data_IF_412828804839
#
_entry.id   IF_412828804839
#
_cell.length_a   1.000
_cell.length_b   1.000
_cell.length_c   1.000
_cell.angle_alpha   90.00
_cell.angle_beta   90.00
_cell.angle_gamma   90.00
#
_symmetry.space_group_name_H-M   'P 1'
#
loop_
_entity.id
_entity.type
_entity.pdbx_description
1 polymer ?
#
# COMPACT_ATOMS: atom_id res chain seq x y z
N UNK A 1 12.49 38.78 -17.89
CA UNK A 1 11.57 38.38 -17.23
C UNK A 1 11.24 37.43 -16.14
N UNK A 2 11.66 36.25 -16.08
CA UNK A 2 11.72 35.12 -15.50
C UNK A 2 12.37 34.88 -14.00
N UNK A 3 13.48 35.48 -13.64
CA UNK A 3 14.48 35.36 -12.65
C UNK A 3 13.88 36.31 -11.90
N UNK A 4 12.77 37.27 -11.27
CA UNK A 4 12.54 38.03 -10.83
C UNK A 4 11.04 36.82 -9.53
N UNK A 5 10.01 36.50 -10.55
CA UNK A 5 9.12 36.00 -10.04
C UNK A 5 9.66 34.75 -9.21
N UNK A 6 10.58 34.04 -9.43
CA UNK A 6 11.42 32.92 -8.37
C UNK A 6 11.78 33.31 -7.36
N UNK A 7 13.10 34.50 -7.25
CA UNK A 7 13.44 34.88 -5.96
C UNK A 7 12.36 35.45 -5.09
N UNK A 8 11.26 35.83 -5.31
CA UNK A 8 10.38 36.23 -4.48
C UNK A 8 9.25 35.11 -4.03
N UNK A 9 9.37 34.01 -4.69
CA UNK A 9 8.65 32.96 -4.07
C UNK A 9 9.43 32.51 -3.03
N UNK A 10 11.06 31.92 -3.69
CA UNK A 10 11.56 31.69 -2.36
C UNK A 10 11.66 32.75 -1.00
N UNK A 11 11.86 33.83 -1.14
CA UNK A 11 11.35 34.43 0.12
C UNK A 11 10.05 34.18 0.77
N UNK A 12 8.72 34.15 -0.14
CA UNK A 12 7.86 34.18 0.82
C UNK A 12 7.81 32.18 1.57
N UNK A 13 8.38 32.03 0.97
CA UNK A 13 8.61 30.08 1.46
C UNK A 13 9.23 29.86 2.73
N UNK A 14 10.43 31.00 2.47
CA UNK A 14 11.25 31.41 3.74
C UNK A 14 10.64 31.79 5.31
N UNK A 15 10.18 33.07 4.74
CA UNK A 15 9.28 33.70 5.60
C UNK A 15 7.85 32.71 6.61
N UNK A 16 7.64 32.14 5.79
CA UNK A 16 6.51 31.06 6.19
C UNK A 16 6.96 30.05 7.17
N UNK A 17 8.28 29.34 6.54
CA UNK A 17 8.84 28.51 6.72
C UNK A 17 9.60 28.96 8.39
N UNK A 18 10.07 30.34 8.82
CA UNK A 18 10.34 31.00 10.03
C UNK A 18 9.04 30.56 10.79
N UNK A 19 8.25 31.68 10.58
CA UNK A 19 6.67 31.16 11.28
C UNK A 19 6.18 29.82 11.93
N UNK A 20 6.77 28.61 10.78
CA UNK A 20 6.24 27.51 11.00
C UNK A 20 7.00 26.92 12.05
N UNK A 21 7.88 27.16 12.29
CA UNK A 21 9.58 26.55 13.14
C UNK A 21 9.49 27.00 14.24
N UNK A 22 9.34 28.68 14.33
CA UNK A 22 8.79 29.16 15.77
C UNK A 22 7.92 28.76 16.60
N UNK A 23 7.23 27.79 16.08
CA UNK A 23 5.85 27.39 17.00
C UNK A 23 6.14 25.54 16.96
N UNK A 24 6.50 25.04 16.54
CA UNK A 24 7.34 23.32 16.22
C UNK A 24 8.52 22.94 15.81
N UNK A 25 9.31 22.23 16.15
CA UNK A 25 10.58 21.39 15.36
C UNK A 25 9.91 20.28 14.24
N UNK A 26 9.79 20.48 13.11
CA UNK A 26 9.58 19.78 11.94
C UNK A 26 11.39 19.25 11.40
N UNK A 27 11.23 17.86 10.66
CA UNK A 27 12.57 16.77 10.13
C UNK A 27 12.06 17.87 8.61
N UNK A 28 13.11 17.36 7.87
CA UNK A 28 13.49 17.95 6.52
C UNK A 28 11.99 17.55 5.72
N UNK A 29 11.61 16.17 5.43
CA UNK A 29 10.62 15.72 5.07
C UNK A 29 9.30 16.30 5.04
N UNK A 30 9.35 16.71 6.46
CA UNK A 30 7.73 17.59 7.11
C UNK A 30 8.11 18.90 6.54
N UNK A 31 9.28 19.08 6.50
CA UNK A 31 9.08 20.99 6.47
C UNK A 31 9.48 20.88 4.79
N UNK A 32 9.94 20.34 4.00
CA UNK A 32 9.74 20.51 3.03
C UNK A 32 8.85 20.13 2.10
N UNK A 33 8.40 18.97 2.39
CA UNK A 33 6.56 18.46 1.41
C UNK A 33 5.85 19.63 2.08
N UNK A 34 6.08 20.72 2.49
CA UNK A 34 4.77 22.05 2.65
C UNK A 34 4.87 22.71 1.32
N UNK A 35 6.54 22.93 1.02
CA UNK A 35 6.60 23.68 -0.29
C UNK A 35 6.83 22.45 -1.66
N UNK A 36 6.94 20.92 -1.58
CA UNK A 36 7.16 20.52 -2.70
C UNK A 36 6.25 20.84 -4.03
N UNK A 37 5.32 21.09 -4.23
CA UNK A 37 4.18 21.31 -5.33
C UNK A 37 4.41 22.98 -5.79
N UNK A 38 5.29 24.02 -4.69
CA UNK A 38 5.41 24.98 -5.57
C UNK A 38 6.61 25.10 -6.11
N UNK A 39 7.98 24.07 -6.18
CA UNK A 39 8.74 24.11 -6.41
C UNK A 39 8.97 23.58 -7.50
N UNK A 40 10.31 23.44 -8.42
CA UNK A 40 10.71 22.13 -9.22
C UNK A 40 11.38 21.09 -8.57
N UNK A 41 11.42 20.84 -7.31
CA UNK A 41 12.20 19.75 -6.33
C UNK A 41 11.03 18.48 -6.22
N UNK A 42 11.78 17.59 -6.38
CA UNK A 42 11.01 16.24 -6.58
C UNK A 42 11.17 15.54 -4.87
N UNK A 43 11.70 16.32 -4.40
CA UNK A 43 12.27 15.59 -2.70
C UNK A 43 12.19 16.55 -1.68
N UNK A 44 10.64 16.27 -0.92
CA UNK A 44 10.20 17.41 0.53
C UNK A 44 11.98 17.28 1.12
N UNK A 45 12.48 16.02 1.54
CA UNK A 45 13.90 15.90 2.42
C UNK A 45 14.77 17.05 2.48
N UNK A 46 15.04 16.70 0.82
CA UNK A 46 15.89 18.21 0.27
C UNK A 46 15.80 19.48 -0.10
N UNK A 47 14.54 20.03 -0.37
CA UNK A 47 13.74 21.15 -0.11
C UNK A 47 13.61 21.98 1.35
N UNK A 48 13.45 20.52 2.43
CA UNK A 48 13.64 20.86 3.76
C UNK A 48 14.86 21.37 4.38
N UNK A 49 15.85 21.01 3.66
CA UNK A 49 17.13 20.78 3.90
C UNK A 49 17.58 21.99 3.70
N UNK A 50 17.57 22.27 2.22
CA UNK A 50 17.75 23.50 1.93
C UNK A 50 17.02 24.85 2.56
N UNK A 51 15.74 24.88 2.90
CA UNK A 51 15.24 26.07 3.47
C UNK A 51 15.80 25.86 5.16
N UNK A 52 15.93 24.66 5.63
CA UNK A 52 16.47 25.29 6.92
C UNK A 52 18.27 25.57 7.22
N UNK A 53 19.03 25.24 6.09
CA UNK A 53 20.15 26.09 5.68
C UNK A 53 20.37 27.55 5.74
N UNK A 54 19.14 27.91 5.14
CA UNK A 54 18.51 29.27 4.76
C UNK A 54 18.74 30.07 5.54
N UNK A 55 17.76 29.44 6.63
CA UNK A 55 17.52 30.35 8.02
C UNK A 55 18.25 30.21 8.68
N UNK A 56 19.08 29.12 9.18
CA UNK A 56 20.57 29.04 10.00
C UNK A 56 19.58 28.11 11.15
N UNK A 57 18.50 27.27 10.91
CA UNK A 57 17.98 26.81 11.87
C UNK A 57 18.38 25.22 11.85
N UNK A 58 18.37 24.79 13.81
CA UNK A 58 19.06 23.53 13.99
C UNK A 58 18.14 22.85 13.46
N UNK A 59 18.37 21.60 14.04
CA UNK A 59 17.87 19.82 12.74
C UNK A 59 17.19 19.19 14.20
N UNK A 60 15.71 19.44 13.69
CA UNK A 60 14.47 19.09 14.53
C UNK A 60 15.14 17.60 15.23
N UNK A 61 15.67 17.31 16.70
CA UNK A 61 16.11 16.02 17.35
C UNK A 61 14.37 15.02 17.48
N UNK A 62 13.15 15.52 17.43
CA UNK A 62 12.09 14.79 17.02
C UNK A 62 11.21 16.01 16.13
N UNK A 63 10.91 15.04 15.24
CA UNK A 63 9.85 15.77 14.60
C UNK A 63 8.16 16.02 15.10
N UNK A 64 7.78 17.03 15.22
CA UNK A 64 6.65 17.11 15.91
C UNK A 64 5.30 16.82 15.08
N UNK A 65 5.15 16.12 13.71
CA UNK A 65 4.36 15.84 13.04
C UNK A 65 4.71 14.71 13.14
N UNK A 66 6.17 14.13 12.15
CA UNK A 66 5.89 12.36 11.88
C UNK A 66 6.76 11.47 13.16
N UNK A 67 7.32 12.04 14.18
CA UNK A 67 8.14 11.64 15.29
C UNK A 67 9.05 10.72 15.12
N UNK A 68 9.79 11.48 13.80
CA UNK A 68 11.11 10.61 12.89
C UNK A 68 10.67 9.54 11.93
N UNK A 69 9.41 9.11 11.63
CA UNK A 69 9.00 8.24 11.07
C UNK A 69 10.18 7.91 9.38
N UNK A 70 9.99 8.60 9.12
CA UNK A 70 11.20 8.97 7.79
C UNK A 70 13.01 8.13 7.98
N UNK A 71 13.06 8.41 9.49
CA UNK A 71 14.44 7.64 9.58
C UNK A 71 14.25 6.21 9.27
N UNK A 72 13.52 5.56 9.39
CA UNK A 72 12.96 3.94 9.45
C UNK A 72 12.47 3.47 8.20
N UNK A 73 12.28 4.64 7.16
CA UNK A 73 11.71 4.05 6.06
C UNK A 73 12.37 2.54 5.34
N UNK A 74 13.70 2.68 4.93
CA UNK A 74 14.42 1.47 5.03
C UNK A 74 14.52 0.42 5.27
N UNK A 75 14.21 0.43 6.45
CA UNK A 75 13.32 -0.75 7.14
C UNK A 75 12.20 -1.38 6.24
N UNK A 76 11.39 -0.66 6.57
CA UNK A 76 9.79 -1.31 5.80
C UNK A 76 10.18 -2.07 4.22
N UNK A 77 10.73 -0.56 3.87
CA UNK A 77 11.12 -1.11 2.77
C UNK A 77 12.04 -2.95 2.28
N UNK A 78 12.45 -2.56 3.27
CA UNK A 78 13.45 -4.13 3.21
C UNK A 78 12.45 -5.32 3.45
N UNK A 79 11.64 -5.15 4.35
CA UNK A 79 10.32 -5.93 5.20
C UNK A 79 9.36 -5.80 3.84
N UNK A 80 9.27 -4.61 3.43
CA UNK A 80 8.56 -5.36 1.49
C UNK A 80 8.76 -6.28 0.74
N UNK A 81 9.93 -5.86 0.67
CA UNK A 81 11.29 -6.50 -0.20
C UNK A 81 11.33 -8.28 0.05
N UNK A 82 11.47 -8.24 1.72
CA UNK A 82 11.35 -9.97 2.01
C UNK A 82 10.07 -10.78 1.69
N UNK A 83 8.60 -9.99 2.01
CA UNK A 83 7.85 -10.12 1.45
C UNK A 83 7.23 -10.82 -0.08
N UNK A 84 7.89 -9.73 -0.73
CA UNK A 84 7.59 -9.84 -2.19
C UNK A 84 8.21 -10.79 -2.76
N UNK A 85 8.76 -11.83 -2.29
CA UNK A 85 9.31 -12.71 -2.93
C UNK A 85 8.57 -13.71 -2.97
N UNK A 86 7.32 -13.93 -1.92
CA UNK A 86 6.77 -15.05 -1.76
C UNK A 86 5.71 -14.82 -3.09
N UNK A 87 5.61 -13.65 -3.98
CA UNK A 87 4.69 -13.51 -5.08
C UNK A 87 4.90 -13.22 -6.42
N UNK A 88 4.21 -13.81 -7.35
CA UNK A 88 4.92 -13.18 -8.77
C UNK A 88 4.18 -12.19 -9.03
N UNK A 89 4.53 -11.14 -9.60
CA UNK A 89 3.71 -9.34 -9.69
C UNK A 89 4.45 -8.85 -10.89
N UNK A 90 4.01 -7.39 -11.86
CA UNK A 90 4.60 -6.48 -12.65
C UNK A 90 4.51 -5.75 -11.58
N UNK A 91 3.15 -4.85 -11.38
CA UNK A 91 2.99 -3.65 -10.78
C UNK A 91 2.14 -3.51 -9.11
N UNK A 92 2.24 -2.63 -8.57
CA UNK A 92 2.17 -2.88 -7.13
C UNK A 92 1.69 -1.49 -6.98
N UNK A 93 1.60 -1.35 -5.69
CA UNK A 93 0.64 -0.01 -5.04
C UNK A 93 1.29 -0.37 -3.12
N UNK A 94 1.16 0.66 -2.58
CA UNK A 94 1.78 0.99 -1.71
C UNK A 94 0.71 1.54 -0.63
N UNK A 95 0.11 1.49 0.61
CA UNK A 95 -0.70 1.88 1.34
C UNK A 95 0.72 2.16 2.64
N UNK A 96 -0.51 2.89 3.70
CA UNK A 96 -0.04 3.17 4.89
C UNK A 96 -0.83 3.25 5.94
N UNK A 97 -0.78 2.66 7.40
CA UNK A 97 -1.45 2.90 9.02
C UNK A 97 -0.67 3.64 9.36
N UNK A 98 -1.32 4.81 9.74
CA UNK A 98 -0.14 5.62 10.70
C UNK A 98 -1.09 5.99 11.58
N UNK A 99 -0.41 6.13 12.59
CA UNK A 99 -0.98 7.02 14.32
C UNK A 99 -2.00 8.37 13.89
N UNK A 100 -3.11 8.14 14.53
CA UNK A 100 -4.19 9.05 14.35
C UNK A 100 -3.49 10.70 14.64
N UNK A 101 -2.93 10.45 15.68
CA UNK A 101 -2.08 11.64 16.67
C UNK A 101 -1.21 12.15 15.45
N UNK A 102 -0.23 11.33 14.33
CA UNK A 102 0.23 11.99 13.43
C UNK A 102 -0.49 12.87 12.56
N UNK A 103 -1.41 11.93 11.92
CA UNK A 103 -2.07 12.76 11.24
C UNK A 103 -3.16 14.15 11.29
N UNK A 104 -3.83 14.27 12.54
CA UNK A 104 -3.70 15.46 13.43
C UNK A 104 -3.35 16.34 13.80
N UNK A 105 -1.84 16.03 13.96
CA UNK A 105 -0.81 16.68 14.05
C UNK A 105 -0.43 17.37 12.32
N UNK A 106 -0.39 16.85 11.55
CA UNK A 106 -0.12 17.23 10.57
C UNK A 106 -1.23 18.50 9.70
N UNK A 107 -2.65 17.98 10.19
CA UNK A 107 -3.62 18.31 9.79
C UNK A 107 -3.73 20.14 10.16
N UNK A 108 -3.33 19.92 11.49
CA UNK A 108 -3.50 21.23 12.51
C UNK A 108 -2.34 21.85 11.64
N UNK A 109 -1.68 21.71 11.94
CA UNK A 109 -0.05 22.91 11.05
C UNK A 109 -0.77 22.60 9.86
N UNK A 110 -1.45 22.12 8.80
CA UNK A 110 -1.58 22.82 7.33
C UNK A 110 -2.93 23.67 7.57
N UNK A 111 -3.86 23.31 8.56
CA UNK A 111 -4.54 24.17 8.74
C UNK A 111 -4.61 25.75 9.24
N UNK A 112 -3.65 25.90 10.51
CA UNK A 112 -2.95 27.09 10.70
C UNK A 112 -2.28 27.69 10.04
N UNK A 113 -1.27 27.74 9.13
CA UNK A 113 -0.44 28.15 8.21
C UNK A 113 -1.39 27.95 6.96
N UNK A 114 -2.31 27.68 6.39
CA UNK A 114 -3.01 28.21 5.12
C UNK A 114 -2.19 27.45 3.90
N UNK A 115 -1.87 25.63 4.42
CA UNK A 115 -0.84 25.21 3.16
C UNK A 115 -1.88 24.69 2.23
N UNK A 116 -2.57 25.43 1.43
CA UNK A 116 -3.22 24.74 0.72
C UNK A 116 -2.64 23.54 -0.61
N UNK A 117 -3.55 23.17 -1.19
CA UNK A 117 -2.97 22.09 -2.14
C UNK A 117 -1.27 21.02 -2.09
N UNK A 118 -1.45 21.13 -0.46
CA UNK A 118 -0.48 20.03 -0.22
C UNK A 118 -0.57 18.51 0.25
N UNK A 119 0.04 17.63 -0.09
CA UNK A 119 0.39 16.18 0.30
C UNK A 119 -0.30 16.10 1.81
N UNK A 120 -0.70 15.36 2.26
CA UNK A 120 -0.96 14.72 4.60
C UNK A 120 0.15 13.76 4.21
N UNK A 121 0.51 13.72 5.29
CA UNK A 121 1.82 12.88 5.61
C UNK A 121 1.72 11.34 5.03
N UNK A 122 0.19 10.97 5.27
CA UNK A 122 -0.06 9.35 4.84
C UNK A 122 0.84 9.10 3.21
N UNK A 123 0.26 10.33 2.24
CA UNK A 123 0.47 10.41 1.00
C UNK A 123 2.01 10.58 0.88
N UNK A 124 2.70 11.25 1.60
CA UNK A 124 4.25 11.43 1.08
C UNK A 124 4.93 10.24 2.15
N UNK A 125 4.37 9.39 2.50
CA UNK A 125 5.06 8.32 3.44
C UNK A 125 5.08 7.07 2.15
N UNK A 126 3.62 6.80 1.94
CA UNK A 126 3.72 6.17 0.52
C UNK A 126 4.23 6.55 -0.70
N UNK A 127 4.31 7.60 -0.84
CA UNK A 127 5.33 8.14 -1.70
C UNK A 127 6.79 7.74 -1.55
N UNK A 128 7.10 7.90 -0.86
CA UNK A 128 9.15 7.61 -0.13
C UNK A 128 8.73 6.21 -0.05
N UNK A 129 7.91 5.46 -0.09
CA UNK A 129 7.92 4.19 0.29
C UNK A 129 8.01 3.39 -1.07
N UNK A 130 7.29 3.46 -1.52
CA UNK A 130 6.91 3.01 -3.52
C UNK A 130 8.04 3.70 -4.18
N UNK A 131 8.80 4.70 -4.10
CA UNK A 131 9.94 5.12 -4.78
C UNK A 131 11.23 4.15 -4.50
N UNK A 132 11.31 4.20 -3.11
CA UNK A 132 12.39 3.35 -2.82
C UNK A 132 12.10 2.21 -2.91
N UNK A 133 10.95 1.34 -3.13
CA UNK A 133 11.06 -0.09 -3.46
C UNK A 133 11.01 -0.23 -4.94
N UNK A 134 10.50 0.80 -5.98
CA UNK A 134 10.71 1.02 -7.66
C UNK A 134 12.20 0.91 -7.73
N UNK A 135 12.96 1.48 -6.94
CA UNK A 135 14.54 1.57 -7.15
C UNK A 135 14.97 0.20 -6.79
N UNK A 136 14.76 -0.31 -6.01
CA UNK A 136 15.10 -2.05 -5.31
C UNK A 136 14.74 -2.97 -6.27
N UNK A 137 13.61 -3.26 -6.89
CA UNK A 137 12.56 -4.08 -7.26
C UNK A 137 12.79 -4.40 -9.02
N UNK A 138 12.44 -2.86 -9.39
CA UNK A 138 12.16 -2.45 -10.61
C UNK A 138 10.90 -2.46 -11.07
N UNK A 139 10.25 -2.96 -10.44
CA UNK A 139 8.37 -2.88 -10.27
C UNK A 139 7.89 -1.57 -10.89
N UNK A 140 6.80 -1.55 -11.10
CA UNK A 140 5.94 -0.70 -11.43
C UNK A 140 5.06 0.16 -10.53
N UNK A 141 4.39 0.82 -10.62
CA UNK A 141 3.28 1.19 -9.45
C UNK A 141 1.86 1.40 -10.49
N UNK A 142 0.90 0.90 -9.66
CA UNK A 142 -0.18 1.06 -10.41
C UNK A 142 -1.17 1.48 -9.51
N UNK A 143 -1.82 2.54 -9.35
CA UNK A 143 -2.83 2.78 -8.07
C UNK A 143 -4.17 2.66 -8.13
N UNK A 144 -4.36 2.26 -9.83
CA UNK A 144 -6.14 1.77 -10.33
C UNK A 144 -6.09 -0.38 -9.73
N UNK A 145 -5.23 0.06 -10.55
CA UNK A 145 -5.17 -2.33 -10.44
C UNK A 145 -3.98 -2.67 -10.31
N UNK A 146 -3.46 -2.57 -9.29
CA UNK A 146 -2.35 -3.34 -8.69
C UNK A 146 -2.13 -4.63 -9.17
N UNK A 147 -1.35 -5.78 -8.88
CA UNK A 147 -1.32 -6.86 -9.12
C UNK A 147 -0.96 -7.00 -7.40
N UNK A 148 -0.41 -6.31 -6.83
CA UNK A 148 0.10 -6.54 -5.26
C UNK A 148 0.26 -5.52 -4.33
N UNK A 149 -0.87 -5.04 -3.32
CA UNK A 149 -0.67 -3.90 -2.85
C UNK A 149 -0.32 -4.38 -1.03
N UNK A 150 0.91 -3.45 -0.76
CA UNK A 150 1.55 -3.57 0.37
C UNK A 150 0.93 -2.30 0.99
N UNK A 151 0.80 -3.07 2.18
CA UNK A 151 0.11 -1.99 3.60
C UNK A 151 0.83 -1.64 4.47
N UNK A 152 1.85 -0.68 4.99
CA UNK A 152 3.03 -0.83 5.95
C UNK A 152 1.95 -0.43 7.39
N UNK A 153 1.78 -1.59 7.78
CA UNK A 153 1.36 -0.58 9.47
C UNK A 153 2.29 0.09 10.11
N UNK A 154 2.48 1.15 10.55
CA UNK A 154 3.44 1.72 11.55
C UNK A 154 2.91 1.60 12.66
N UNK A 155 1.77 1.49 13.14
CA UNK A 155 1.16 0.94 15.19
C UNK A 155 1.90 -0.68 15.27
N UNK A 156 1.60 -1.66 14.09
CA UNK A 156 2.09 -2.83 14.44
C UNK A 156 3.75 -3.35 13.69
N UNK A 157 4.17 -2.15 12.93
CA UNK A 157 5.37 -2.93 12.52
C UNK A 157 5.44 -4.14 11.85
N UNK A 158 4.20 -4.08 10.89
CA UNK A 158 3.93 -4.82 9.89
C UNK A 158 3.49 -4.77 8.74
N UNK A 159 3.82 -5.55 7.47
CA UNK A 159 3.65 -5.46 6.36
C UNK A 159 2.81 -6.15 6.32
N UNK A 160 1.43 -6.13 5.48
CA UNK A 160 0.55 -6.72 5.00
C UNK A 160 0.06 -6.98 3.86
N UNK A 161 0.45 -7.88 3.07
CA UNK A 161 -0.03 -8.11 1.69
C UNK A 161 -1.00 -8.26 1.37
N UNK A 162 -1.88 -7.85 0.03
CA UNK A 162 -3.32 -8.17 -0.58
C UNK A 162 -2.38 -8.75 -1.81
N UNK A 163 -2.83 -9.42 -2.73
CA UNK A 163 -2.60 -9.81 -3.94
C UNK A 163 -4.35 -9.33 -4.83
N UNK A 164 -4.06 -9.53 -6.26
CA UNK A 164 -5.32 -9.17 -6.90
C UNK A 164 -5.41 -10.79 -7.21
N UNK A 165 -6.91 -10.93 -7.01
CA UNK A 165 -7.49 -11.94 -7.48
C UNK A 165 -7.47 -12.68 -9.26
N UNK A 166 -7.27 -13.40 -9.59
CA UNK A 166 -6.66 -14.23 -10.55
C UNK A 166 -7.98 -15.16 -10.91
N UNK A 167 -8.68 -14.59 -12.06
CA UNK A 167 -9.95 -15.28 -12.52
C UNK A 167 -9.47 -15.90 -13.82
N UNK A 168 -10.11 -17.25 -13.69
CA UNK A 168 -10.23 -18.65 -15.08
C UNK A 168 -11.38 -18.31 -15.28
N UNK A 169 -11.89 -18.62 -16.66
CA UNK A 169 -12.61 -19.19 -17.41
C UNK A 169 -12.65 -20.33 -18.71
N UNK A 170 -13.09 -21.43 -18.23
CA UNK A 170 -12.75 -22.65 -19.09
C UNK A 170 -14.63 -23.27 -19.14
N UNK A 171 -14.42 -24.54 -19.70
CA UNK A 171 -15.66 -25.43 -19.69
C UNK A 171 -14.85 -26.48 -19.55
N UNK A 172 -15.51 -27.62 -18.67
CA UNK A 172 -15.35 -29.14 -17.93
C UNK A 172 -15.96 -30.04 -19.12
N UNK A 173 -15.48 -30.87 -19.23
CA UNK A 173 -16.22 -32.55 -20.02
C UNK A 173 -16.37 -33.15 -18.59
N UNK A 174 -17.31 -34.14 -18.43
CA UNK A 174 -17.40 -35.25 -17.87
C UNK A 174 -17.71 -36.93 -17.85
N UNK A 175 -16.64 -37.51 -17.87
CA UNK A 175 -17.18 -38.14 -18.69
C UNK A 175 -17.49 -39.80 -17.92
N UNK A 176 -17.50 -39.20 -16.43
CA UNK A 176 -17.96 -40.56 -15.65
C UNK A 176 -19.45 -39.67 -15.19
N UNK A 177 -20.61 -40.20 -14.91
CA UNK A 177 -21.80 -40.31 -13.97
C UNK A 177 -21.68 -40.65 -12.98
N UNK A 178 -21.89 -40.06 -11.39
CA UNK A 178 -21.75 -40.22 -10.37
C UNK A 178 -20.77 -39.39 -9.46
N UNK A 179 -20.14 -38.06 -10.42
CA UNK A 179 -20.02 -37.35 -10.07
C UNK A 179 -20.57 -36.05 -9.39
N UNK A 180 -20.75 -35.67 -8.46
CA UNK A 180 -21.32 -34.15 -8.50
C UNK A 180 -20.92 -33.01 -8.59
N UNK A 181 -21.51 -31.86 -9.71
CA UNK A 181 -20.89 -30.82 -10.02
C UNK A 181 -20.53 -29.71 -8.82
N UNK A 182 -21.19 -30.13 -8.05
CA UNK A 182 -20.20 -28.88 -6.81
C UNK A 182 -20.41 -29.51 -5.25
N UNK A 183 -19.44 -29.29 -4.82
CA UNK A 183 -19.15 -29.50 -3.59
C UNK A 183 -20.22 -28.87 -2.14
N UNK A 184 -19.93 -29.67 -1.10
CA UNK A 184 -21.05 -29.27 0.25
C UNK A 184 -19.79 -27.80 0.63
N UNK A 185 -20.56 -26.80 0.78
CA UNK A 185 -19.45 -25.47 1.62
C UNK A 185 -19.13 -26.66 2.74
N UNK A 186 -18.44 -26.42 3.59
CA UNK A 186 -18.08 -26.29 4.74
C UNK A 186 -18.62 -26.33 5.90
N UNK A 187 -19.34 -26.84 6.41
CA UNK A 187 -20.40 -26.92 7.71
C UNK A 187 -20.08 -25.64 9.28
N UNK A 188 -18.89 -25.20 9.40
CA UNK A 188 -18.53 -24.65 10.44
C UNK A 188 -18.60 -23.14 9.54
N UNK A 189 -18.17 -23.10 8.40
CA UNK A 189 -17.46 -21.37 8.03
C UNK A 189 -18.39 -21.32 7.10
N UNK A 190 -19.54 -22.01 6.28
CA UNK A 190 -21.07 -21.68 5.60
C UNK A 190 -19.87 -21.61 3.89
N UNK A 191 -18.44 -21.87 3.94
CA UNK A 191 -18.27 -21.73 2.84
C UNK A 191 -17.02 -20.59 3.03
N UNK A 192 -16.83 -20.12 3.86
CA UNK A 192 -16.47 -18.80 4.40
C UNK A 192 -14.64 -19.42 3.99
N UNK A 193 -14.59 -20.15 4.20
CA UNK A 193 -12.90 -20.84 5.22
C UNK A 193 -12.84 -20.99 6.65
N UNK A 194 -12.23 -21.59 6.68
CA UNK A 194 -11.83 -21.98 8.23
C UNK A 194 -10.41 -22.77 8.32
N UNK A 195 -9.97 -22.91 9.71
CA UNK A 195 -8.97 -23.32 10.11
C UNK A 195 -9.18 -24.84 10.00
N UNK A 196 -10.96 -25.56 10.12
CA UNK A 196 -10.74 -26.97 9.88
C UNK A 196 -11.27 -27.25 8.00
N UNK A 197 -11.53 -26.96 7.65
CA UNK A 197 -10.98 -26.77 6.21
C UNK A 197 -10.02 -26.46 5.25
N UNK A 198 -9.05 -26.06 5.98
CA UNK A 198 -8.06 -25.66 5.45
C UNK A 198 -7.66 -23.97 4.95
N UNK A 199 -9.03 -23.22 5.25
CA UNK A 199 -9.18 -22.19 4.33
C UNK A 199 -10.02 -22.40 3.28
N UNK A 200 -10.01 -23.11 2.74
CA UNK A 200 -10.69 -23.64 1.24
C UNK A 200 -11.86 -23.41 1.16
N UNK A 201 -12.60 -23.78 2.34
CA UNK A 201 -14.27 -23.56 2.60
C UNK A 201 -15.21 -24.50 2.33
N UNK A 202 -14.24 -26.01 1.31
CA UNK A 202 -15.28 -27.27 1.36
C UNK A 202 -14.25 -28.05 2.06
N UNK A 203 -14.95 -29.01 2.42
CA UNK A 203 -14.27 -30.30 2.94
C UNK A 203 -13.93 -31.97 2.05
N UNK A 204 -14.64 -31.74 1.05
CA UNK A 204 -14.30 -32.76 -0.18
C UNK A 204 -13.95 -31.75 -1.28
N UNK A 205 -13.23 -33.41 -1.80
CA UNK A 205 -12.58 -32.82 -3.35
C UNK A 205 -12.99 -33.70 -4.46
N UNK A 206 -14.32 -34.44 -4.39
CA UNK A 206 -14.74 -35.66 -5.03
C UNK A 206 -15.42 -35.23 -6.35
N UNK A 207 -16.18 -34.56 -6.24
CA UNK A 207 -16.84 -33.52 -7.46
C UNK A 207 -16.09 -33.20 -8.15
N UNK A 208 -16.86 -32.26 -9.07
CA UNK A 208 -16.17 -31.99 -10.22
C UNK A 208 -15.42 -30.14 -9.62
N UNK A 209 -16.34 -29.42 -8.94
CA UNK A 209 -15.81 -28.48 -8.22
C UNK A 209 -14.19 -28.58 -7.61
N UNK A 210 -14.48 -29.44 -6.80
CA UNK A 210 -13.80 -30.12 -5.69
C UNK A 210 -12.22 -30.73 -6.50
N UNK A 211 -12.36 -31.16 -7.44
CA UNK A 211 -11.11 -31.37 -8.06
C UNK A 211 -10.44 -30.71 -9.03
N UNK A 212 -11.06 -29.59 -9.41
CA UNK A 212 -10.63 -28.43 -10.29
C UNK A 212 -10.17 -27.52 -9.17
N UNK A 213 -10.43 -27.47 -8.14
CA UNK A 213 -10.17 -26.59 -6.82
C UNK A 213 -8.73 -27.33 -6.49
N UNK A 214 -8.55 -28.49 -6.04
CA UNK A 214 -7.68 -28.88 -5.45
C UNK A 214 -6.49 -28.90 -6.55
N UNK A 215 -6.38 -29.24 -8.06
CA UNK A 215 -5.55 -28.61 -8.70
C UNK A 215 -5.21 -27.50 -8.92
N UNK A 216 -6.02 -26.48 -8.64
CA UNK A 216 -5.89 -24.78 -8.12
C UNK A 216 -5.03 -24.35 -7.33
N UNK A 217 -5.20 -24.77 -6.43
CA UNK A 217 -4.50 -24.23 -4.94
C UNK A 217 -3.17 -25.32 -5.38
N UNK A 218 -2.96 -26.28 -5.73
CA UNK A 218 -1.49 -26.81 -6.01
C UNK A 218 -0.72 -25.82 -7.04
N UNK A 219 -1.28 -25.77 -8.15
CA UNK A 219 -1.16 -24.54 -9.32
C UNK A 219 -0.90 -22.91 -9.05
N UNK A 220 -1.23 -22.67 -8.33
CA UNK A 220 -1.57 -20.88 -7.89
C UNK A 220 -0.92 -20.77 -6.35
N UNK A 221 -0.76 -21.84 -5.59
CA UNK A 221 -0.17 -22.09 -4.07
C UNK A 221 -1.06 -20.83 -3.71
N UNK A 222 -2.32 -21.46 -3.81
CA UNK A 222 -3.71 -20.34 -3.56
C UNK A 222 -4.61 -21.28 -2.09
N UNK A 223 -4.43 -20.77 -1.23
CA UNK A 223 -5.68 -21.43 0.04
C UNK A 223 -6.94 -21.29 -0.58
N UNK A 224 -7.89 -20.65 -1.54
CA UNK A 224 -8.68 -20.19 -1.74
C UNK A 224 -8.97 -20.06 -3.04
N UNK A 225 -10.18 -20.65 -3.78
CA UNK A 225 -10.76 -20.64 -5.34
C UNK A 225 -12.46 -20.57 -5.17
N UNK A 226 -13.23 -19.86 -5.74
CA UNK A 226 -14.52 -19.53 -5.61
C UNK A 226 -14.63 -19.76 -7.19
N UNK A 227 -15.73 -20.64 -7.11
CA UNK A 227 -16.71 -20.94 -8.14
C UNK A 227 -17.72 -20.15 -8.63
N UNK A 228 -18.16 -19.96 -9.95
CA UNK A 228 -19.49 -19.49 -10.21
C UNK A 228 -19.71 -19.87 -11.18
N UNK A 229 -20.56 -20.67 -11.27
CA UNK A 229 -21.27 -22.22 -12.59
C UNK A 229 -22.32 -21.36 -13.23
N UNK A 230 -22.32 -21.28 -14.36
CA UNK A 230 -23.13 -21.40 -15.46
C UNK A 230 -23.86 -22.57 -16.04
N UNK A 231 -25.09 -22.67 -14.98
CA UNK A 231 -26.08 -23.81 -15.37
C UNK A 231 -25.33 -24.73 -14.59
N UNK A 232 -26.30 -25.52 -14.13
CA UNK A 232 -26.34 -27.08 -13.08
C UNK A 232 -26.15 -28.40 -14.23
N UNK A 233 -25.48 -29.23 -13.09
CA UNK A 233 -26.07 -30.66 -13.90
C UNK A 233 -26.37 -31.67 -12.41
N UNK A 234 -27.51 -32.76 -12.62
CA UNK A 234 -26.94 -33.32 -11.71
C UNK A 234 -26.02 -34.34 -11.77
N UNK A 235 -25.49 -35.18 -10.74
CA UNK A 235 -24.56 -36.13 -10.52
C UNK A 235 -24.89 -37.31 -11.30
N UNK A 236 -25.81 -37.55 -11.82
CA UNK A 236 -26.06 -38.95 -12.67
C UNK A 236 -26.00 -38.77 -14.16
N UNK A 237 -26.02 -36.83 -14.49
CA UNK A 237 -25.51 -36.73 -15.62
C UNK A 237 -24.08 -36.92 -16.28
N UNK A 238 -24.31 -36.84 -17.69
CA UNK A 238 -22.17 -36.67 -18.70
C UNK A 238 -22.87 -35.70 -19.30
#
# INVERSE_FOLDING_TARGET
MQKCGVLEKDDKIILQSKSILSECDLCDNCLGRFFVSSTNLSSGRRLGNKIRNSINFRIATKCYICKNLFSNIDLYVKMMQNVSTEYEFSTFTVGAILKQSIIERDDKLRSRFHLRGVDGIKTDVTKELGKKFIRKTKKRIDHLLPDVTFTINFKTEQCNVKTKPVFLYGRYVKDKRGLPQKEESCRDCMGKGCIFCNNHGIVSFDGVEGKISKFLYEKFKTERVKFTWIGGEDKTSL
#
